data_IF_298837506425
#
_entry.id   IF_298837506425
#
_cell.length_a   1.000
_cell.length_b   1.000
_cell.length_c   1.000
_cell.angle_alpha   90.00
_cell.angle_beta   90.00
_cell.angle_gamma   90.00
#
_symmetry.space_group_name_H-M   'P 1'
#
loop_
_entity.id
_entity.type
_entity.pdbx_description
1 polymer ?
#
# COMPACT_ATOMS: atom_id res chain seq x y z
N UNK A 1 -15.03 -56.11 -26.98
CA UNK A 1 -13.71 -56.26 -27.36
C UNK A 1 -12.96 -54.89 -26.46
N UNK A 2 -12.28 -55.18 -25.25
CA UNK A 2 -11.76 -54.62 -24.50
C UNK A 2 -9.94 -54.20 -24.76
N UNK A 3 -9.71 -53.03 -25.42
CA UNK A 3 -9.09 -52.81 -26.21
C UNK A 3 -8.09 -52.84 -24.96
N UNK A 4 -6.56 -53.59 -24.79
CA UNK A 4 -6.02 -52.95 -23.95
C UNK A 4 -5.13 -52.50 -24.17
N UNK A 5 -4.78 -50.93 -23.12
CA UNK A 5 -3.96 -50.40 -23.31
C UNK A 5 -2.53 -49.97 -23.63
N UNK A 6 -2.10 -50.13 -24.73
CA UNK A 6 -0.34 -50.42 -24.95
C UNK A 6 0.55 -49.10 -24.44
N UNK A 7 0.78 -49.63 -23.10
CA UNK A 7 1.25 -48.30 -22.09
C UNK A 7 2.62 -48.04 -22.77
N UNK A 8 3.60 -48.99 -23.07
CA UNK A 8 5.24 -48.77 -23.98
C UNK A 8 4.62 -47.60 -25.51
N UNK A 9 4.03 -48.13 -25.97
CA UNK A 9 3.87 -47.80 -27.30
C UNK A 9 2.84 -45.98 -26.84
N UNK A 10 2.53 -46.04 -26.18
CA UNK A 10 1.50 -44.17 -25.70
C UNK A 10 2.91 -43.86 -25.22
N UNK A 11 4.01 -43.72 -24.58
CA UNK A 11 4.74 -43.01 -23.62
C UNK A 11 5.73 -43.11 -25.14
N UNK A 12 5.56 -43.92 -25.44
CA UNK A 12 6.99 -43.90 -26.74
C UNK A 12 6.19 -42.85 -27.80
N UNK A 13 4.96 -42.76 -28.09
CA UNK A 13 4.65 -41.88 -28.82
C UNK A 13 4.46 -39.93 -28.35
N UNK A 14 4.47 -39.99 -27.33
CA UNK A 14 3.99 -39.17 -26.30
C UNK A 14 5.81 -38.13 -26.48
N UNK A 15 6.73 -39.24 -26.14
CA UNK A 15 7.69 -38.71 -26.63
C UNK A 15 8.56 -38.45 -27.32
N UNK A 16 8.16 -38.69 -29.07
CA UNK A 16 8.28 -38.39 -30.26
C UNK A 16 7.38 -36.83 -30.36
N UNK A 17 6.41 -36.65 -29.67
CA UNK A 17 5.41 -35.89 -29.93
C UNK A 17 6.10 -34.48 -29.51
N UNK A 18 6.77 -34.66 -27.71
CA UNK A 18 7.42 -34.16 -27.18
C UNK A 18 8.60 -33.56 -27.94
N UNK A 19 9.61 -34.58 -28.55
CA UNK A 19 10.95 -34.32 -29.43
C UNK A 19 10.62 -33.20 -30.33
N UNK A 20 9.42 -33.67 -31.41
CA UNK A 20 8.65 -32.28 -32.17
C UNK A 20 8.68 -30.88 -31.65
N UNK A 21 7.57 -30.86 -30.45
CA UNK A 21 7.42 -29.53 -29.65
C UNK A 21 8.49 -29.12 -29.28
N UNK A 22 9.97 -29.31 -29.20
CA UNK A 22 11.37 -29.16 -28.33
C UNK A 22 11.93 -28.50 -29.69
N UNK A 23 11.51 -28.70 -30.95
CA UNK A 23 11.95 -28.05 -32.25
C UNK A 23 12.09 -26.52 -32.02
N UNK A 24 13.09 -25.98 -32.10
CA UNK A 24 13.55 -24.54 -32.63
C UNK A 24 12.79 -24.20 -34.23
N UNK A 25 11.89 -23.49 -34.23
CA UNK A 25 11.52 -22.74 -35.24
C UNK A 25 10.29 -23.04 -35.36
N UNK A 26 9.43 -24.14 -35.05
CA UNK A 26 8.03 -24.06 -35.20
C UNK A 26 6.67 -22.87 -35.14
N UNK A 27 5.97 -23.30 -36.67
CA UNK A 27 5.28 -21.96 -36.36
C UNK A 27 4.22 -22.28 -35.45
N UNK A 28 3.72 -20.96 -34.86
CA UNK A 28 3.01 -20.48 -34.02
C UNK A 28 1.89 -21.55 -33.98
N UNK A 29 0.85 -21.62 -35.04
CA UNK A 29 -0.03 -22.56 -35.16
C UNK A 29 0.15 -23.80 -34.96
N UNK A 30 1.35 -24.72 -34.93
CA UNK A 30 1.50 -25.62 -34.67
C UNK A 30 2.01 -25.84 -33.44
N UNK A 31 2.45 -25.28 -32.82
CA UNK A 31 3.12 -25.04 -31.81
C UNK A 31 2.16 -25.13 -30.18
N UNK A 32 1.15 -24.26 -30.83
CA UNK A 32 -0.23 -23.90 -30.14
C UNK A 32 -1.07 -24.90 -30.28
N UNK A 33 -0.98 -26.10 -31.40
CA UNK A 33 -1.60 -27.39 -31.33
C UNK A 33 -1.00 -28.52 -30.40
N UNK A 34 0.59 -28.45 -30.39
CA UNK A 34 1.01 -29.32 -29.55
C UNK A 34 0.52 -29.10 -28.15
N UNK A 35 0.83 -27.97 -27.69
CA UNK A 35 0.20 -27.48 -26.26
C UNK A 35 -1.10 -27.81 -26.39
N UNK A 36 -2.39 -27.81 -27.17
CA UNK A 36 -3.58 -28.25 -26.71
C UNK A 36 -3.69 -29.85 -26.41
N UNK A 37 -2.96 -30.44 -27.36
CA UNK A 37 -2.76 -31.82 -27.58
C UNK A 37 -2.20 -32.31 -26.07
N UNK A 38 -0.95 -31.75 -25.48
CA UNK A 38 -0.29 -32.22 -24.37
C UNK A 38 -1.40 -31.35 -23.23
N UNK A 39 -1.61 -30.45 -22.99
CA UNK A 39 -2.94 -30.07 -22.21
C UNK A 39 -4.33 -31.42 -21.67
N UNK A 40 -4.96 -31.37 -23.27
CA UNK A 40 -5.54 -32.17 -23.38
C UNK A 40 -5.55 -33.86 -22.87
N UNK A 41 -4.34 -34.04 -23.19
CA UNK A 41 -3.52 -35.76 -22.44
C UNK A 41 -3.20 -35.64 -21.00
N UNK A 42 -2.64 -34.70 -20.35
CA UNK A 42 -2.88 -34.31 -19.07
C UNK A 42 -4.08 -34.19 -18.82
N UNK A 43 -5.10 -33.77 -18.75
CA UNK A 43 -6.78 -33.50 -18.28
C UNK A 43 -6.85 -35.09 -18.22
N UNK A 44 -6.49 -36.13 -19.30
CA UNK A 44 -7.47 -37.29 -19.10
C UNK A 44 -6.78 -38.38 -18.60
N UNK A 45 -5.54 -38.01 -18.39
CA UNK A 45 -4.28 -39.01 -17.59
C UNK A 45 -5.26 -39.14 -15.85
N UNK A 46 -5.49 -37.83 -15.69
CA UNK A 46 -6.33 -37.67 -14.37
C UNK A 46 -7.91 -37.81 -14.01
N UNK A 47 -8.21 -37.77 -15.12
CA UNK A 47 -10.16 -38.30 -14.89
C UNK A 47 -9.93 -40.13 -14.89
N UNK A 48 -8.70 -40.68 -14.80
CA UNK A 48 -9.13 -42.45 -14.85
C UNK A 48 -8.14 -42.49 -13.52
N UNK A 49 -7.72 -41.50 -12.50
CA UNK A 49 -7.04 -41.98 -11.73
C UNK A 49 -7.48 -42.64 -9.87
N UNK A 50 -9.05 -43.04 -10.39
CA UNK A 50 -9.20 -44.08 -9.10
C UNK A 50 -8.27 -45.11 -9.35
N UNK A 51 -7.88 -45.18 -10.25
CA UNK A 51 -6.52 -46.60 -10.10
C UNK A 51 -5.73 -45.97 -10.34
N UNK A 52 -4.74 -45.82 -9.00
CA UNK A 52 -3.30 -46.28 -8.33
C UNK A 52 -1.86 -46.11 -10.08
N UNK A 53 -1.87 -44.87 -9.89
CA UNK A 53 0.35 -44.51 -10.11
C UNK A 53 0.38 -45.01 -11.15
N UNK A 54 -0.04 -44.26 -12.48
CA UNK A 54 1.40 -44.26 -13.84
C UNK A 54 0.97 -42.81 -13.98
N UNK A 55 2.06 -41.81 -14.20
CA UNK A 55 1.92 -40.49 -14.72
C UNK A 55 3.06 -40.38 -15.70
N UNK A 56 2.59 -40.15 -17.05
CA UNK A 56 4.21 -40.06 -18.01
C UNK A 56 5.46 -39.03 -17.74
N UNK A 57 6.38 -39.84 -17.71
CA UNK A 57 7.80 -38.91 -17.19
C UNK A 57 7.81 -38.01 -18.62
N UNK A 58 7.49 -38.01 -19.65
CA UNK A 58 7.70 -37.10 -20.40
C UNK A 58 6.76 -35.76 -20.33
N UNK A 59 5.13 -36.20 -19.97
CA UNK A 59 4.42 -35.23 -19.66
C UNK A 59 4.33 -34.40 -18.06
N UNK A 60 5.06 -34.77 -17.31
CA UNK A 60 5.66 -34.37 -16.38
C UNK A 60 6.81 -33.43 -16.37
N UNK A 61 8.19 -33.64 -16.91
CA UNK A 61 9.12 -32.69 -17.65
C UNK A 61 8.38 -31.73 -18.48
N UNK A 62 7.54 -32.19 -19.53
CA UNK A 62 7.02 -30.96 -20.59
C UNK A 62 6.51 -30.00 -19.39
N UNK A 63 5.77 -29.95 -18.49
CA UNK A 63 4.63 -29.40 -17.56
C UNK A 63 6.36 -28.49 -16.59
N UNK A 64 7.17 -29.03 -16.11
CA UNK A 64 8.07 -28.64 -15.79
C UNK A 64 8.70 -27.61 -16.71
N UNK A 65 8.52 -27.90 -17.61
CA UNK A 65 9.01 -26.63 -18.96
C UNK A 65 8.19 -25.61 -19.11
N UNK A 66 6.87 -25.31 -18.49
CA UNK A 66 5.93 -24.10 -18.70
C UNK A 66 6.38 -22.81 -17.92
N UNK A 67 6.86 -22.81 -16.71
CA UNK A 67 7.06 -21.69 -16.20
C UNK A 67 8.25 -20.72 -16.79
N UNK A 68 9.18 -21.56 -17.48
CA UNK A 68 10.11 -21.23 -17.48
C UNK A 68 10.34 -20.52 -19.12
N UNK A 69 9.01 -21.27 -20.03
CA UNK A 69 8.77 -20.46 -21.11
C UNK A 69 7.96 -19.65 -21.12
N UNK A 70 7.25 -19.38 -20.02
CA UNK A 70 6.71 -18.07 -19.70
C UNK A 70 7.12 -17.02 -19.60
N UNK A 71 7.98 -17.18 -18.39
CA UNK A 71 9.13 -16.06 -18.35
C UNK A 71 9.99 -15.67 -19.40
N UNK A 72 10.06 -16.51 -20.68
CA UNK A 72 10.99 -15.89 -21.65
C UNK A 72 10.04 -15.38 -22.79
N UNK A 73 8.83 -15.53 -22.57
CA UNK A 73 7.91 -15.30 -23.73
C UNK A 73 7.15 -13.88 -23.31
N UNK A 74 6.69 -13.70 -21.71
CA UNK A 74 6.30 -12.35 -22.00
C UNK A 74 5.08 -11.58 -22.91
N UNK A 75 5.51 -10.69 -23.38
CA UNK A 75 4.42 -9.82 -24.36
C UNK A 75 4.66 -10.05 -25.83
N UNK A 76 5.63 -11.14 -26.09
CA UNK A 76 6.26 -11.68 -27.18
C UNK A 76 5.42 -12.21 -28.11
N UNK A 77 4.37 -12.88 -27.36
CA UNK A 77 2.84 -13.61 -27.81
C UNK A 77 2.20 -13.96 -26.59
N UNK A 78 1.23 -12.79 -26.52
CA UNK A 78 0.18 -12.78 -25.32
C UNK A 78 -0.51 -13.90 -25.85
N UNK A 79 -1.28 -14.47 -26.78
CA UNK A 79 -2.56 -15.29 -26.50
C UNK A 79 -1.66 -16.87 -26.15
N UNK A 80 -0.30 -16.97 -26.64
CA UNK A 80 0.42 -18.46 -25.92
C UNK A 80 0.63 -18.24 -24.40
N UNK A 81 1.01 -17.29 -24.30
CA UNK A 81 1.52 -16.83 -22.34
C UNK A 81 0.07 -17.03 -21.59
N UNK A 82 -0.82 -16.36 -22.24
CA UNK A 82 -2.64 -16.83 -21.84
C UNK A 82 -2.48 -18.09 -21.43
N UNK A 83 -2.78 -19.10 -22.37
CA UNK A 83 -2.63 -20.48 -22.88
C UNK A 83 -1.97 -21.47 -21.58
N UNK A 84 -0.33 -20.88 -21.79
CA UNK A 84 0.78 -21.22 -21.18
C UNK A 84 0.61 -21.54 -19.54
N UNK A 85 -0.23 -19.94 -19.01
CA UNK A 85 -1.34 -19.65 -17.64
C UNK A 85 -1.58 -20.50 -17.17
N UNK A 86 -2.98 -20.75 -18.13
CA UNK A 86 -4.02 -21.92 -17.47
C UNK A 86 -3.54 -22.86 -17.47
N UNK A 87 -2.50 -23.91 -18.12
CA UNK A 87 -1.93 -25.08 -18.19
C UNK A 87 -1.66 -25.17 -17.07
N UNK A 88 -0.53 -24.10 -16.53
CA UNK A 88 -0.11 -23.79 -15.33
C UNK A 88 -0.79 -23.78 -13.93
N UNK A 89 -1.64 -23.29 -13.96
CA UNK A 89 -2.74 -23.01 -13.05
C UNK A 89 -3.70 -23.77 -12.78
N UNK A 90 -3.80 -24.71 -13.98
CA UNK A 90 -4.40 -26.11 -13.55
C UNK A 90 -3.68 -27.38 -13.04
N UNK A 91 -2.28 -27.12 -13.36
CA UNK A 91 -1.33 -28.02 -12.66
C UNK A 91 -0.92 -28.12 -11.31
N UNK A 92 -0.69 -26.48 -11.16
CA UNK A 92 -0.77 -26.20 -10.14
C UNK A 92 -1.81 -26.16 -8.91
N UNK A 93 -3.05 -26.10 -9.43
CA UNK A 93 -4.00 -26.56 -8.56
C UNK A 93 -4.23 -28.04 -7.97
N UNK A 94 -3.43 -28.68 -8.75
CA UNK A 94 -3.37 -30.31 -8.30
C UNK A 94 -2.03 -30.74 -7.70
N UNK A 95 -1.91 -29.69 -7.40
CA UNK A 95 0.04 -29.65 -6.89
C UNK A 95 0.65 -31.13 -7.01
N UNK A 96 0.97 -30.89 -8.92
CA UNK A 96 2.47 -30.85 -9.55
C UNK A 96 3.74 -30.50 -9.16
N UNK A 97 4.41 -31.43 -8.47
CA UNK A 97 6.01 -31.62 -7.82
C UNK A 97 6.67 -31.00 -8.84
N UNK A 98 6.98 -31.41 -9.80
CA UNK A 98 8.10 -31.04 -10.67
C UNK A 98 7.49 -29.59 -11.44
N UNK A 99 6.41 -29.56 -11.41
CA UNK A 99 5.77 -28.06 -11.80
C UNK A 99 6.06 -26.85 -11.16
N UNK A 100 5.60 -27.16 -10.09
CA UNK A 100 5.59 -26.32 -8.56
C UNK A 100 7.43 -25.76 -8.28
N UNK A 101 8.29 -26.84 -8.57
CA UNK A 101 9.48 -26.25 -8.38
C UNK A 101 10.37 -25.85 -9.34
N UNK A 102 9.62 -25.84 -10.51
CA UNK A 102 9.99 -24.93 -11.76
C UNK A 102 9.44 -23.35 -11.66
N UNK A 103 8.23 -23.05 -10.93
CA UNK A 103 7.71 -22.31 -10.93
C UNK A 103 8.25 -21.45 -9.77
N UNK A 104 8.81 -21.80 -8.86
CA UNK A 104 9.35 -21.40 -7.70
C UNK A 104 10.69 -20.83 -8.53
N UNK A 105 11.48 -21.72 -9.21
CA UNK A 105 12.54 -21.51 -9.97
C UNK A 105 12.60 -20.46 -10.94
N UNK A 106 11.48 -20.02 -11.10
CA UNK A 106 10.99 -19.32 -12.45
C UNK A 106 10.44 -17.78 -11.73
N UNK A 107 9.85 -17.74 -10.35
CA UNK A 107 9.48 -16.91 -9.92
C UNK A 107 9.72 -15.64 -9.73
N UNK A 108 10.95 -15.46 -9.54
CA UNK A 108 11.65 -14.12 -9.61
C UNK A 108 11.63 -13.49 -10.82
N UNK A 109 11.43 -14.15 -12.01
CA UNK A 109 11.65 -13.32 -13.26
C UNK A 109 9.95 -13.32 -13.70
N UNK A 110 9.19 -13.94 -13.24
CA UNK A 110 7.95 -13.97 -13.59
C UNK A 110 7.41 -12.54 -12.85
N UNK A 111 7.76 -12.45 -11.40
CA UNK A 111 7.36 -11.53 -11.07
C UNK A 111 8.00 -10.36 -10.76
N UNK A 112 9.07 -10.00 -11.60
CA UNK A 112 10.01 -8.88 -11.78
C UNK A 112 8.88 -7.34 -12.42
N UNK A 113 9.39 -6.43 -10.99
CA UNK A 113 8.37 -5.07 -11.80
C UNK A 113 8.65 -4.65 -12.86
N UNK A 114 9.79 -4.85 -12.91
CA UNK A 114 10.41 -4.12 -14.04
C UNK A 114 9.96 -4.76 -15.58
N UNK A 115 10.29 -6.06 -16.10
CA UNK A 115 10.03 -6.73 -17.06
C UNK A 115 9.57 -7.74 -16.88
N UNK A 116 8.95 -8.21 -15.76
CA UNK A 116 8.51 -9.57 -15.58
C UNK A 116 7.25 -9.88 -16.06
N UNK A 117 6.82 -11.07 -16.51
CA UNK A 117 5.78 -11.70 -16.87
C UNK A 117 4.51 -10.87 -16.58
N UNK A 118 4.35 -11.05 -15.51
CA UNK A 118 3.33 -10.09 -14.19
C UNK A 118 3.08 -8.36 -14.92
N UNK A 119 4.00 -7.86 -15.11
CA UNK A 119 3.87 -6.70 -15.80
C UNK A 119 3.46 -6.39 -17.25
N UNK A 120 4.15 -7.37 -18.17
CA UNK A 120 4.08 -7.03 -19.49
C UNK A 120 2.53 -7.31 -20.07
N UNK A 121 1.91 -8.38 -19.37
CA UNK A 121 0.37 -9.33 -19.52
C UNK A 121 0.06 -8.58 -19.77
N UNK A 122 -1.70 -8.47 -20.27
CA UNK A 122 -3.02 -7.77 -19.65
C UNK A 122 -3.29 -8.01 -18.62
N UNK A 123 -4.61 -7.64 -17.77
CA UNK A 123 -5.43 -7.85 -16.10
C UNK A 123 -5.78 -8.84 -16.31
N UNK A 124 -6.51 -9.49 -17.33
CA UNK A 124 -7.00 -11.09 -16.65
C UNK A 124 -5.70 -12.19 -16.63
N UNK A 125 -4.60 -12.04 -17.67
CA UNK A 125 -3.41 -13.13 -17.32
C UNK A 125 -2.73 -12.75 -15.61
N UNK A 126 -2.90 -11.16 -15.86
CA UNK A 126 -2.22 -10.68 -14.12
C UNK A 126 -2.75 -11.33 -13.14
N UNK A 127 -4.03 -11.41 -13.38
CA UNK A 127 -4.86 -11.85 -12.36
C UNK A 127 -4.43 -13.28 -11.80
N UNK A 128 -4.73 -14.44 -13.04
CA UNK A 128 -3.90 -15.73 -13.04
C UNK A 128 -2.38 -15.76 -12.29
N UNK A 129 -1.81 -14.69 -12.95
CA UNK A 129 -0.50 -14.95 -12.04
C UNK A 129 -0.31 -14.55 -10.85
N UNK A 130 -1.48 -13.83 -11.09
CA UNK A 130 -1.74 -13.35 -8.71
C UNK A 130 -2.21 -14.14 -8.02
N UNK A 131 -3.03 -15.18 -8.86
CA UNK A 131 -3.39 -16.81 -7.78
C UNK A 131 -2.18 -17.94 -8.16
N UNK A 132 -1.84 -17.43 -8.88
CA UNK A 132 -0.50 -18.69 -8.87
C UNK A 132 0.47 -18.57 -7.74
N UNK A 133 0.39 -16.97 -7.26
CA UNK A 133 1.17 -17.13 -6.14
C UNK A 133 0.88 -17.71 -5.18
N UNK A 134 -0.62 -18.39 -4.50
CA UNK A 134 -1.07 -18.84 -3.95
C UNK A 134 -0.15 -20.39 -3.53
N UNK A 135 -0.02 -21.16 -5.09
CA UNK A 135 0.53 -22.47 -5.35
C UNK A 135 2.20 -22.72 -4.55
N UNK A 136 2.80 -21.35 -4.82
CA UNK A 136 4.21 -21.44 -4.73
C UNK A 136 4.59 -21.95 -3.73
N UNK A 137 5.92 -22.95 -3.52
CA UNK A 137 5.95 -23.63 -2.36
C UNK A 137 7.15 -23.04 -1.41
N UNK A 138 7.74 -21.68 -1.53
CA UNK A 138 7.74 -20.80 -0.67
C UNK A 138 7.95 -19.49 -0.97
N UNK A 139 7.76 -18.18 0.06
CA UNK A 139 7.71 -17.22 -0.42
C UNK A 139 8.81 -16.28 -0.22
N UNK A 140 9.80 -16.12 -0.18
CA UNK A 140 11.53 -15.75 0.12
C UNK A 140 11.48 -14.62 0.09
N UNK A 141 11.75 -13.56 1.03
CA UNK A 141 11.68 -11.88 1.32
C UNK A 141 12.14 -11.25 -0.32
N UNK A 142 12.77 -12.09 -1.13
CA UNK A 142 13.52 -11.43 -2.59
C UNK A 142 11.96 -11.32 -3.45
N UNK A 143 11.34 -12.40 -3.11
CA UNK A 143 10.07 -12.39 -4.14
C UNK A 143 8.74 -11.52 -3.32
N UNK A 144 8.64 -11.58 -2.40
CA UNK A 144 7.86 -10.51 -1.78
C UNK A 144 8.09 -9.02 -1.74
N UNK A 145 9.43 -8.65 -1.84
CA UNK A 145 10.23 -7.59 -1.81
C UNK A 145 9.78 -6.82 -3.60
N UNK A 146 10.11 -8.13 -4.53
CA UNK A 146 9.33 -7.83 -5.96
C UNK A 146 7.75 -7.64 -6.39
N UNK A 147 7.20 -8.32 -5.48
CA UNK A 147 5.82 -8.45 -5.33
C UNK A 147 5.22 -7.02 -4.71
N UNK A 148 6.02 -6.61 -3.72
CA UNK A 148 5.67 -5.04 -3.26
C UNK A 148 5.81 -4.26 -3.86
N UNK A 149 6.99 -4.42 -4.75
CA UNK A 149 7.32 -3.44 -5.96
C UNK A 149 6.22 -3.23 -7.12
N UNK A 150 6.16 -4.50 -7.09
CA UNK A 150 4.60 -4.58 -8.29
C UNK A 150 2.99 -3.47 -7.87
N UNK A 151 2.90 -3.87 -6.79
CA UNK A 151 1.72 -3.44 -5.92
C UNK A 151 2.42 -1.95 -5.65
N UNK A 152 3.04 -1.32 -5.37
CA UNK A 152 3.55 0.52 -5.68
C UNK A 152 3.60 0.92 -6.48
N UNK A 153 4.46 0.34 -7.73
CA UNK A 153 4.82 0.98 -8.83
C UNK A 153 3.52 1.35 -9.60
N UNK A 154 2.06 0.28 -9.27
CA UNK A 154 1.12 0.36 -10.15
C UNK A 154 1.34 -0.70 -11.35
N UNK A 155 2.19 -1.28 -11.16
CA UNK A 155 1.81 -2.35 -12.39
C UNK A 155 0.83 -3.56 -12.04
N UNK A 156 0.45 -3.34 -10.76
CA UNK A 156 -0.64 -4.29 -10.42
C UNK A 156 -2.03 -3.21 -10.12
N UNK A 157 -3.11 -3.31 -10.71
CA UNK A 157 -4.09 -2.80 -10.30
C UNK A 157 -4.28 -2.54 -8.53
N UNK A 158 -4.82 -1.52 -7.83
CA UNK A 158 -5.38 -1.99 -6.21
C UNK A 158 -6.24 -3.16 -6.03
N UNK A 159 -6.70 -3.39 -6.91
CA UNK A 159 -7.97 -4.66 -6.64
C UNK A 159 -7.10 -5.90 -6.93
N UNK A 160 -6.03 -6.15 -7.64
CA UNK A 160 -4.95 -6.89 -7.74
C UNK A 160 -4.04 -6.95 -7.02
N UNK A 161 -3.56 -5.67 -6.34
CA UNK A 161 -2.62 -6.10 -5.13
C UNK A 161 -3.77 -6.57 -4.01
N UNK A 162 -4.92 -6.16 -3.59
CA UNK A 162 -5.69 -6.59 -2.56
C UNK A 162 -5.90 -8.02 -2.58
N UNK A 163 -5.83 -8.61 -3.97
CA UNK A 163 -6.05 -10.43 -3.91
C UNK A 163 -5.21 -11.10 -3.74
N UNK A 164 -3.57 -10.47 -3.97
CA UNK A 164 -2.37 -10.09 -3.43
C UNK A 164 -2.09 -10.91 -2.04
N UNK A 165 -2.29 -8.90 -1.46
CA UNK A 165 -2.25 -9.16 -0.02
C UNK A 165 -3.30 -10.33 0.52
N UNK A 166 -4.42 -10.31 -0.18
CA UNK A 166 -5.67 -11.52 0.98
C UNK A 166 -4.64 -13.05 0.82
N UNK A 167 -4.14 -13.60 -0.59
CA UNK A 167 -3.71 -14.79 -0.89
C UNK A 167 -1.90 -14.90 0.33
N UNK A 168 -1.65 -14.01 0.62
CA UNK A 168 -0.48 -13.32 1.56
C UNK A 168 -1.28 -13.95 2.46
N UNK A 169 -2.05 -12.88 3.33
CA UNK A 169 -2.73 -13.20 4.46
C UNK A 169 -3.07 -14.48 4.92
N UNK A 170 -3.76 -15.02 3.96
CA UNK A 170 -3.92 -16.58 3.96
C UNK A 170 -2.64 -17.33 4.35
N UNK A 171 -1.66 -17.23 3.58
CA UNK A 171 -0.05 -17.98 3.45
C UNK A 171 0.54 -17.84 4.90
N UNK A 172 0.08 -17.06 5.43
CA UNK A 172 0.58 -16.34 7.14
C UNK A 172 0.27 -16.92 8.30
N UNK A 173 1.10 -16.99 9.30
CA UNK A 173 0.60 -17.80 10.03
C UNK A 173 -0.66 -17.24 11.06
N UNK A 174 -1.49 -16.13 10.40
CA UNK A 174 -2.30 -15.19 10.84
C UNK A 174 -3.10 -15.76 10.38
N UNK A 175 -3.61 -16.70 9.40
CA UNK A 175 -4.64 -16.95 8.63
C UNK A 175 -5.87 -17.62 9.08
N UNK A 176 -5.74 -17.83 10.64
CA UNK A 176 -6.62 -18.78 11.51
C UNK A 176 -6.91 -19.61 11.35
N UNK A 177 -6.41 -20.74 9.64
CA UNK A 177 -6.78 -21.92 9.62
C UNK A 177 -5.77 -22.79 10.39
N UNK A 178 -6.39 -23.93 11.09
CA UNK A 178 -6.17 -24.79 12.15
C UNK A 178 -5.61 -25.82 10.95
N UNK A 179 -4.45 -25.80 10.37
CA UNK A 179 -3.38 -26.43 9.72
C UNK A 179 -2.40 -27.06 10.70
N UNK A 180 -2.16 -28.37 10.33
CA UNK A 180 -1.14 -29.41 11.46
C UNK A 180 0.39 -28.71 10.93
N UNK A 181 1.12 -27.99 12.03
CA UNK A 181 2.20 -28.24 12.05
C UNK A 181 3.22 -28.58 10.83
N UNK A 182 3.95 -27.52 10.28
CA UNK A 182 5.14 -27.59 10.18
C UNK A 182 5.76 -26.61 8.82
N UNK A 183 5.37 -26.54 7.84
CA UNK A 183 6.27 -25.77 6.77
C UNK A 183 5.22 -24.28 6.75
N UNK A 184 5.14 -23.68 7.80
CA UNK A 184 5.03 -22.00 7.07
C UNK A 184 5.62 -21.45 5.70
N UNK A 185 5.06 -21.07 4.58
CA UNK A 185 5.55 -20.77 3.06
C UNK A 185 6.46 -19.64 3.23
N UNK A 186 5.76 -18.59 4.36
CA UNK A 186 6.64 -17.42 4.23
C UNK A 186 6.66 -17.19 6.00
N UNK A 187 7.89 -16.51 6.37
CA UNK A 187 7.83 -15.96 7.92
C UNK A 187 7.16 -14.87 8.25
N UNK A 188 7.09 -14.81 9.25
CA UNK A 188 6.11 -13.78 10.28
C UNK A 188 7.01 -12.64 9.75
N UNK A 189 7.94 -12.52 10.18
CA UNK A 189 9.38 -10.59 9.23
C UNK A 189 8.75 -10.55 7.89
N UNK A 190 8.94 -11.73 7.03
CA UNK A 190 9.05 -11.76 5.67
C UNK A 190 7.57 -10.83 5.36
N UNK A 191 6.69 -11.25 5.98
CA UNK A 191 4.98 -10.80 6.15
C UNK A 191 5.28 -9.42 6.39
N UNK A 192 5.52 -9.24 7.55
CA UNK A 192 5.57 -7.29 8.05
C UNK A 192 6.09 -6.99 7.04
N UNK A 193 7.50 -6.97 7.05
CA UNK A 193 8.35 -6.46 5.83
C UNK A 193 7.23 -6.07 4.61
N UNK A 194 7.19 -7.11 4.06
CA UNK A 194 5.85 -6.94 2.76
C UNK A 194 5.10 -5.64 3.12
N UNK A 195 4.12 -5.98 4.00
CA UNK A 195 3.20 -5.02 4.35
C UNK A 195 3.54 -3.43 4.76
N UNK A 196 4.56 -3.55 5.12
CA UNK A 196 5.12 -1.98 5.25
C UNK A 196 5.44 -1.85 4.72
N UNK A 197 6.16 -2.68 3.71
CA UNK A 197 6.91 -1.71 2.54
C UNK A 197 5.87 -1.61 1.19
N UNK A 198 4.87 -2.21 1.38
CA UNK A 198 3.13 -1.94 0.69
C UNK A 198 2.85 -0.82 1.08
N UNK A 199 2.48 -0.06 2.28
CA UNK A 199 1.84 0.81 2.98
C UNK A 199 2.99 1.90 3.12
N UNK A 200 4.15 1.85 2.60
CA UNK A 200 5.05 3.22 2.71
C UNK A 200 4.73 3.34 1.28
N UNK A 201 4.20 2.79 0.49
CA UNK A 201 3.79 3.22 -1.18
C UNK A 201 5.31 3.76 -1.78
N UNK A 202 7.01 3.35 -1.39
CA UNK A 202 7.78 3.64 -1.96
C UNK A 202 8.78 3.13 -1.35
N UNK A 203 9.91 2.90 -2.53
CA UNK A 203 10.61 1.46 -1.96
C UNK A 203 11.66 2.96 -1.53
N UNK A 204 12.96 1.84 -0.66
CA UNK A 204 13.62 2.47 0.02
C UNK A 204 14.70 3.43 -0.96
N UNK A 205 15.43 3.26 -2.17
CA UNK A 205 16.12 3.72 -3.14
C UNK A 205 14.73 5.09 -4.00
N UNK A 206 13.49 5.33 -3.90
CA UNK A 206 13.35 6.06 -4.06
C UNK A 206 13.08 7.39 -2.83
N UNK A 207 12.47 6.39 -1.26
CA UNK A 207 12.94 7.14 -0.60
C UNK A 207 13.87 8.18 0.00
N UNK A 208 15.34 7.23 -0.74
CA UNK A 208 16.35 8.01 -0.50
C UNK A 208 17.07 9.01 -1.71
N UNK A 209 16.62 8.67 -2.87
CA UNK A 209 16.35 9.61 -3.26
C UNK A 209 15.97 10.94 -3.31
N UNK A 210 14.48 11.33 -3.17
CA UNK A 210 13.62 12.30 -2.25
C UNK A 210 14.66 12.94 -1.41
N UNK A 211 15.62 12.47 -0.44
CA UNK A 211 16.41 12.82 0.44
C UNK A 211 17.34 14.35 -0.39
N UNK A 212 17.61 13.95 -1.39
CA UNK A 212 18.78 14.59 -2.04
C UNK A 212 18.64 16.45 -2.47
N UNK A 213 16.92 16.40 -2.06
CA UNK A 213 16.57 18.08 -2.22
C UNK A 213 17.03 18.90 -3.65
N UNK A 214 18.42 18.63 -4.60
CA UNK A 214 18.68 19.43 -5.78
C UNK A 214 17.78 18.61 -6.46
N UNK A 215 16.40 19.53 -7.02
CA UNK A 215 16.03 19.18 -8.84
C UNK A 215 14.71 18.00 -8.06
N UNK A 216 14.77 17.78 -7.03
CA UNK A 216 13.36 17.44 -6.70
C UNK A 216 11.79 18.52 -7.32
N UNK A 217 11.05 18.43 -8.57
CA UNK A 217 9.75 18.85 -8.12
C UNK A 217 9.45 19.03 -7.22
N UNK A 218 7.63 19.60 -7.19
CA UNK A 218 6.46 19.26 -6.38
C UNK A 218 6.87 19.44 -5.22
N UNK A 219 8.09 19.87 -4.49
CA UNK A 219 8.21 19.78 -3.18
C UNK A 219 7.60 20.70 -2.10
N UNK A 220 6.59 21.11 -1.50
CA UNK A 220 6.21 22.14 -0.42
C UNK A 220 6.90 22.20 0.66
N UNK A 221 7.34 23.39 0.64
CA UNK A 221 8.32 23.62 2.13
C UNK A 221 7.69 24.67 2.83
N UNK A 222 7.72 24.38 4.28
CA UNK A 222 7.38 25.32 5.71
C UNK A 222 8.58 25.07 6.52
N UNK A 223 9.04 26.57 7.06
CA UNK A 223 9.71 26.49 8.05
C UNK A 223 9.18 26.50 9.54
N UNK A 224 7.60 25.88 9.39
CA UNK A 224 7.15 25.28 10.43
C UNK A 224 6.94 23.98 10.86
N UNK A 225 7.37 22.99 10.19
CA UNK A 225 7.77 21.44 10.35
C UNK A 225 8.63 20.92 9.78
N UNK A 226 9.90 20.08 10.30
CA UNK A 226 10.47 19.63 10.18
C UNK A 226 10.20 18.35 8.85
N UNK A 227 9.36 18.20 8.61
CA UNK A 227 8.78 17.51 7.22
C UNK A 227 8.01 17.80 6.11
N UNK A 228 8.88 18.10 5.23
CA UNK A 228 8.32 18.47 3.85
C UNK A 228 7.42 17.13 3.24
N UNK A 229 6.82 17.63 1.97
CA UNK A 229 6.03 17.08 1.59
C UNK A 229 6.37 16.79 -0.31
N UNK A 230 6.68 15.71 -0.49
CA UNK A 230 6.84 15.14 -2.23
C UNK A 230 5.07 15.40 -2.50
N UNK A 231 4.72 15.91 -3.13
CA UNK A 231 3.46 15.75 -4.07
C UNK A 231 3.21 14.83 -5.03
N UNK A 232 2.84 13.72 -4.84
CA UNK A 232 2.17 12.25 -5.47
C UNK A 232 1.09 12.89 -6.98
N UNK A 233 1.43 12.56 -7.76
CA UNK A 233 -0.21 12.73 -8.88
C UNK A 233 -1.12 11.95 -7.91
N UNK A 234 -2.52 12.69 -8.67
CA UNK A 234 -3.77 11.86 -8.36
C UNK A 234 -3.65 10.32 -8.31
N UNK A 235 -3.03 9.58 -9.57
CA UNK A 235 -3.49 8.58 -9.61
C UNK A 235 -3.12 7.44 -8.74
N UNK A 236 -1.21 7.89 -8.38
CA UNK A 236 -0.35 7.09 -7.54
C UNK A 236 -1.00 6.99 -6.42
N UNK A 237 -1.60 9.00 -5.96
CA UNK A 237 -2.08 8.79 -4.98
C UNK A 237 -3.48 7.69 -4.39
N UNK A 238 -4.31 7.72 -5.20
CA UNK A 238 -5.49 6.76 -5.18
C UNK A 238 -5.06 5.56 -5.10
N UNK A 239 -4.16 5.15 -6.09
CA UNK A 239 -3.67 3.99 -6.07
C UNK A 239 -3.24 3.32 -4.60
N UNK A 240 -1.90 4.37 -4.27
CA UNK A 240 -1.14 3.84 -2.74
C UNK A 240 -2.23 4.00 -2.06
N UNK A 241 -3.20 4.84 -2.08
CA UNK A 241 -4.30 4.77 -0.51
C UNK A 241 -4.96 3.41 -0.82
N UNK A 242 -5.69 3.20 -1.68
CA UNK A 242 -6.97 2.04 -2.00
C UNK A 242 -6.13 0.95 -1.66
N UNK A 243 -4.45 0.21 -2.17
CA UNK A 243 -3.69 -0.44 -1.69
C UNK A 243 -3.24 -0.52 0.06
N UNK A 244 -3.23 0.77 0.14
CA UNK A 244 -3.07 0.78 2.01
C UNK A 244 -4.21 0.32 2.81
N UNK A 245 -5.43 0.61 2.11
CA UNK A 245 -6.75 0.32 2.98
C UNK A 245 -6.65 -1.14 3.17
N UNK A 246 -6.10 -2.30 2.26
CA UNK A 246 -5.83 -3.54 2.45
C UNK A 246 -5.20 -4.02 2.96
N UNK A 247 -3.62 -2.86 3.35
CA UNK A 247 -2.96 -3.16 4.24
C UNK A 247 -3.43 -2.92 5.66
N UNK A 248 -4.46 -1.90 5.75
CA UNK A 248 -4.33 -1.83 7.13
C UNK A 248 -5.51 -2.48 7.71
N UNK A 249 -6.53 -3.42 6.89
CA UNK A 249 -7.73 -4.90 6.55
C UNK A 249 -6.79 -5.69 7.24
N UNK A 250 -5.57 -5.63 6.48
CA UNK A 250 -4.95 -7.52 6.99
C UNK A 250 -4.25 -7.18 8.28
N UNK A 251 -3.64 -5.83 8.70
CA UNK A 251 -3.30 -5.87 10.12
C UNK A 251 -4.25 -5.78 11.12
N UNK A 252 -5.55 -5.63 10.25
CA UNK A 252 -6.40 -5.66 11.86
C UNK A 252 -7.17 -6.88 12.46
N UNK A 253 -6.52 -7.92 11.44
CA UNK A 253 -7.38 -9.18 11.21
C UNK A 253 -6.27 -10.27 12.32
N UNK A 254 -4.78 -9.22 12.26
CA UNK A 254 -4.06 -10.14 13.38
C UNK A 254 -4.68 -10.26 14.80
N UNK A 255 -4.67 -11.40 14.94
CA UNK A 255 -5.48 -11.66 16.50
C UNK A 255 -3.95 -10.84 17.41
N UNK A 256 -2.74 -11.04 17.24
CA UNK A 256 -2.14 -9.95 18.37
C UNK A 256 -2.35 -8.60 18.12
N UNK A 257 -3.26 -7.80 17.75
CA UNK A 257 -3.59 -6.74 17.21
C UNK A 257 -2.58 -5.56 17.94
N UNK A 258 -2.21 -5.46 19.23
CA UNK A 258 -1.03 -5.08 20.23
C UNK A 258 0.27 -5.04 19.63
N UNK A 259 0.54 -6.13 19.71
CA UNK A 259 2.22 -6.24 19.16
C UNK A 259 2.29 -6.31 17.52
N UNK A 260 1.41 -6.42 16.63
CA UNK A 260 1.16 -6.03 15.39
C UNK A 260 1.09 -4.68 15.25
N UNK A 261 0.67 -3.81 15.85
CA UNK A 261 0.87 -2.42 16.16
C UNK A 261 2.30 -1.98 16.44
N UNK A 262 2.66 -2.51 17.76
CA UNK A 262 4.26 -2.74 18.12
C UNK A 262 5.20 -2.57 16.88
N UNK A 263 5.46 -3.94 16.17
CA UNK A 263 6.08 -3.46 15.25
C UNK A 263 5.98 -2.59 14.12
N UNK A 264 4.52 -2.27 13.32
CA UNK A 264 4.02 -1.21 13.04
C UNK A 264 5.36 0.08 13.22
N UNK A 265 4.70 0.57 14.56
CA UNK A 265 5.50 1.69 15.19
C UNK A 265 6.93 1.53 15.19
N UNK A 266 7.55 0.67 15.44
CA UNK A 266 8.79 0.50 15.32
C UNK A 266 9.36 0.56 13.67
N UNK A 267 8.67 0.00 12.63
CA UNK A 267 9.19 0.13 11.62
C UNK A 267 9.23 1.84 10.69
N UNK A 268 7.91 2.05 11.37
CA UNK A 268 7.86 3.67 11.16
C UNK A 268 8.98 4.48 11.72
N UNK A 269 8.89 4.34 12.64
CA UNK A 269 10.29 4.85 13.80
C UNK A 269 11.19 4.85 12.79
N UNK A 270 11.81 3.82 12.65
CA UNK A 270 13.18 3.53 11.95
C UNK A 270 13.22 3.65 10.73
N UNK A 271 12.38 3.88 9.88
CA UNK A 271 12.42 3.75 8.52
C UNK A 271 11.98 5.42 7.69
N UNK A 272 10.64 6.05 8.81
CA UNK A 272 9.97 7.31 8.27
C UNK A 272 10.89 8.55 9.30
N UNK A 273 11.00 8.37 10.37
CA UNK A 273 10.91 9.67 11.47
C UNK A 273 12.22 9.92 11.04
N UNK A 274 13.36 9.70 10.52
CA UNK A 274 14.46 10.27 9.88
C UNK A 274 14.74 11.83 8.93
N UNK A 275 13.54 11.16 7.92
CA UNK A 275 13.43 11.34 6.89
C UNK A 275 12.81 13.03 6.74
N UNK A 276 13.53 13.68 6.10
CA UNK A 276 13.54 15.14 5.47
C UNK A 276 12.16 15.40 4.64
N UNK A 277 11.99 15.04 3.43
CA UNK A 277 10.64 14.74 2.56
C UNK A 277 10.70 13.05 3.01
N UNK A 278 9.16 13.73 2.60
CA UNK A 278 7.70 12.83 2.92
C UNK A 278 6.92 12.83 1.56
N UNK A 279 6.55 11.41 1.05
CA UNK A 279 5.25 11.77 0.39
C UNK A 279 4.15 11.92 0.76
N UNK A 280 3.07 12.95 0.23
CA UNK A 280 2.05 13.23 0.60
C UNK A 280 1.03 11.93 0.95
N UNK A 281 1.22 11.24 0.09
CA UNK A 281 0.30 9.62 0.21
C UNK A 281 1.15 9.49 0.81
N UNK A 282 2.56 8.55 1.54
CA UNK A 282 2.97 7.77 2.51
C UNK A 282 2.78 8.97 3.60
N UNK A 283 2.68 9.82 3.95
CA UNK A 283 2.30 10.62 4.83
C UNK A 283 0.93 10.64 5.30
N UNK A 284 0.06 10.52 4.46
CA UNK A 284 -1.53 10.48 4.96
C UNK A 284 -1.93 9.13 5.61
N UNK A 285 -1.33 8.16 4.45
CA UNK A 285 -1.41 6.78 4.68
C UNK A 285 -0.92 6.09 6.52
N UNK A 286 0.21 6.90 6.38
CA UNK A 286 0.75 6.55 7.89
C UNK A 286 -0.30 6.98 9.07
N UNK A 287 -0.59 8.28 8.71
CA UNK A 287 -1.90 8.65 9.45
C UNK A 287 -3.02 7.63 9.88
N UNK A 288 -3.79 7.68 8.57
CA UNK A 288 -4.81 6.61 8.55
C UNK A 288 -4.47 5.36 9.04
N UNK A 289 -3.72 4.72 8.37
CA UNK A 289 -3.49 3.51 9.42
C UNK A 289 -3.05 3.21 11.30
N UNK A 290 -2.24 4.04 11.52
CA UNK A 290 -2.16 4.67 13.18
C UNK A 290 -3.82 4.86 13.25
N UNK A 291 -4.24 5.81 13.00
CA UNK A 291 -5.79 5.85 13.36
C UNK A 291 -6.65 4.50 13.75
N UNK A 292 -6.32 3.94 12.97
CA UNK A 292 -6.82 2.42 12.37
C UNK A 292 -6.65 1.11 13.85
N UNK A 293 -5.89 1.30 13.40
CA UNK A 293 -4.97 0.32 14.27
C UNK A 293 -4.79 0.45 16.37
N UNK A 294 -5.02 2.06 16.28
CA UNK A 294 -4.95 2.02 17.33
C UNK A 294 -5.97 1.60 18.22
N UNK A 295 -6.14 1.00 19.64
CA UNK A 295 -7.13 0.53 20.48
C UNK A 295 -6.20 1.39 21.80
N UNK A 296 -7.51 0.89 22.92
CA UNK A 296 -7.36 0.77 23.96
C UNK A 296 -6.06 0.40 25.23
N UNK A 297 -5.45 -0.84 24.22
CA UNK A 297 -4.39 -1.10 24.38
C UNK A 297 -3.15 -0.78 24.07
N UNK A 298 -2.94 -0.36 23.12
CA UNK A 298 -1.84 0.12 21.94
C UNK A 298 -1.23 1.09 22.98
N UNK A 299 0.14 1.53 22.85
CA UNK A 299 0.85 2.47 23.44
C UNK A 299 1.49 3.51 22.32
N UNK A 300 1.38 4.18 22.14
CA UNK A 300 2.29 5.25 21.44
C UNK A 300 3.83 5.40 21.66
N UNK A 301 5.35 5.45 21.00
CA UNK A 301 6.10 5.11 21.28
C UNK A 301 6.36 6.85 20.89
N UNK A 302 6.94 7.47 21.70
CA UNK A 302 7.16 8.58 22.45
C UNK A 302 8.67 9.33 21.20
N UNK A 303 8.87 8.68 19.88
CA UNK A 303 9.57 9.46 19.07
C UNK A 303 8.33 9.19 17.97
N UNK A 304 7.48 8.68 17.90
CA UNK A 304 6.30 8.72 16.80
C UNK A 304 5.39 9.53 16.63
N UNK A 305 5.27 10.18 18.05
CA UNK A 305 4.07 11.37 18.73
C UNK A 305 4.47 12.56 17.58
N UNK A 306 5.57 13.11 17.89
CA UNK A 306 6.45 14.08 17.00
C UNK A 306 6.04 14.42 15.69
N UNK A 307 6.39 12.88 15.27
CA UNK A 307 6.57 12.64 13.48
C UNK A 307 5.05 12.31 13.06
N UNK A 308 4.05 12.21 13.94
CA UNK A 308 2.91 12.44 13.37
C UNK A 308 2.11 13.71 13.31
N UNK A 309 2.87 13.82 14.43
CA UNK A 309 2.11 16.08 14.67
C UNK A 309 3.11 16.58 13.53
N UNK A 310 4.26 16.37 13.02
CA UNK A 310 5.06 17.50 11.81
C UNK A 310 4.09 16.97 10.40
N UNK A 311 3.81 15.34 10.37
CA UNK A 311 3.09 15.01 9.10
C UNK A 311 1.89 15.70 9.01
N UNK A 312 0.76 15.55 10.00
CA UNK A 312 -0.21 16.27 10.40
C UNK A 312 -0.31 17.86 9.77
N UNK A 313 0.82 18.92 10.03
CA UNK A 313 1.12 20.34 10.41
C UNK A 313 1.26 20.16 8.49
N UNK A 314 2.73 19.35 8.15
CA UNK A 314 2.59 19.62 6.85
C UNK A 314 1.20 19.56 5.85
N UNK A 315 0.99 18.34 5.79
CA UNK A 315 -0.47 17.99 5.47
C UNK A 315 -1.63 18.91 5.55
N UNK A 316 -1.70 19.74 6.75
CA UNK A 316 -3.05 20.81 7.09
C UNK A 316 -2.06 21.87 6.27
N UNK A 317 -0.82 22.11 6.14
CA UNK A 317 -0.10 23.12 5.33
C UNK A 317 -0.43 23.23 4.16
N UNK A 318 -0.04 21.89 3.04
CA UNK A 318 -0.54 21.48 1.90
C UNK A 318 -1.57 21.93 1.36
N UNK A 319 -2.64 21.77 2.39
CA UNK A 319 -4.67 21.61 2.14
C UNK A 319 -4.89 23.06 2.17
N UNK A 320 -4.25 24.05 2.98
CA UNK A 320 -4.90 25.33 2.94
C UNK A 320 -3.91 26.24 1.64
N UNK A 321 -2.73 25.88 1.22
CA UNK A 321 -2.05 26.56 0.12
C UNK A 321 -2.33 26.06 -1.39
N UNK A 322 -3.14 24.79 -1.09
CA UNK A 322 -3.85 24.68 -2.83
C UNK A 322 -4.55 25.29 -3.21
N UNK A 323 -4.14 26.03 -4.22
CA UNK A 323 -4.99 26.64 -5.02
C UNK A 323 -6.37 26.63 -5.32
N UNK A 324 -7.33 27.08 -5.30
CA UNK A 324 -8.78 26.47 -5.23
C UNK A 324 -9.12 27.01 -6.18
N UNK A 325 -9.10 25.55 -7.48
CA UNK A 325 -10.03 25.64 -8.04
C UNK A 325 -9.95 23.71 -8.86
N UNK A 326 -8.80 23.40 -9.19
CA UNK A 326 -9.09 22.09 -9.80
C UNK A 326 -10.00 21.23 -8.96
N UNK A 327 -10.27 20.35 -9.71
CA UNK A 327 -11.26 19.31 -9.31
C UNK A 327 -10.18 17.95 -8.78
N UNK A 328 -9.32 17.89 -9.17
CA UNK A 328 -8.25 16.69 -8.82
C UNK A 328 -7.59 17.14 -7.20
N UNK A 329 -7.20 18.34 -7.10
CA UNK A 329 -6.70 18.32 -5.31
C UNK A 329 -8.06 18.14 -4.15
N UNK A 330 -9.54 18.20 -5.05
CA UNK A 330 -10.71 18.17 -3.62
C UNK A 330 -10.36 16.93 -3.76
N UNK A 331 -10.58 15.85 -3.99
CA UNK A 331 -10.63 14.16 -3.68
C UNK A 331 -9.52 14.04 -3.09
N UNK A 332 -7.86 14.46 -2.90
CA UNK A 332 -6.75 14.35 -2.07
C UNK A 332 -6.98 15.06 -1.06
N UNK A 333 -7.85 16.07 -1.16
CA UNK A 333 -8.11 17.17 -0.16
C UNK A 333 -8.80 16.27 1.33
N UNK A 334 -9.89 15.99 0.89
CA UNK A 334 -11.07 15.24 1.59
C UNK A 334 -10.29 14.07 2.36
N UNK A 335 -9.52 13.05 1.79
CA UNK A 335 -8.92 12.05 2.43
C UNK A 335 -7.91 12.52 3.57
N UNK A 336 -7.03 13.46 3.07
CA UNK A 336 -6.29 14.16 3.56
C UNK A 336 -6.57 14.83 4.80
N UNK A 337 -7.95 15.74 4.43
CA UNK A 337 -8.26 16.60 5.84
C UNK A 337 -8.52 15.75 6.49
N UNK A 338 -9.35 14.66 6.37
CA UNK A 338 -10.23 13.35 6.86
C UNK A 338 -9.38 12.63 7.78
N UNK A 339 -8.32 12.48 7.60
CA UNK A 339 -6.93 11.68 7.88
C UNK A 339 -6.61 12.51 9.18
N UNK A 340 -6.36 13.67 9.23
CA UNK A 340 -5.38 14.66 9.56
C UNK A 340 -6.89 14.80 10.96
N UNK A 341 -7.77 15.35 10.50
CA UNK A 341 -8.97 15.40 11.79
C UNK A 341 -9.22 14.00 12.68
N UNK A 342 -9.11 13.18 12.01
CA UNK A 342 -9.21 11.88 13.08
C UNK A 342 -8.03 11.72 13.57
N UNK A 343 -6.52 11.61 13.31
CA UNK A 343 -5.64 12.15 14.61
C UNK A 343 -5.66 12.75 15.58
N UNK A 344 -5.66 13.72 15.03
CA UNK A 344 -5.70 15.05 15.98
C UNK A 344 -6.55 15.16 16.83
N UNK A 345 -8.15 14.54 16.71
CA UNK A 345 -9.26 14.33 17.67
C UNK A 345 -8.98 12.85 18.61
N UNK A 346 -8.38 12.06 17.50
CA UNK A 346 -7.85 10.54 18.67
C UNK A 346 -6.79 10.83 19.60
N UNK A 347 -5.56 11.90 19.27
CA UNK A 347 -4.53 11.79 20.08
C UNK A 347 -4.35 12.94 20.53
N UNK A 348 -4.98 13.79 21.58
CA UNK A 348 -4.89 14.88 21.85
C UNK A 348 -3.65 15.16 21.99
N UNK A 349 -2.30 14.65 22.07
CA UNK A 349 -0.99 14.98 22.03
C UNK A 349 -0.31 15.20 21.32
N UNK A 350 -0.49 14.12 20.37
CA UNK A 350 -0.30 15.25 18.70
C UNK A 350 -0.81 16.39 18.31
N UNK A 351 -2.12 16.50 18.73
CA UNK A 351 -2.19 18.37 18.41
C UNK A 351 -1.69 19.16 19.04
N UNK A 352 -1.52 18.74 20.86
CA UNK A 352 -0.51 19.67 21.10
C UNK A 352 0.75 19.44 20.89
N UNK A 353 1.50 18.58 20.92
CA UNK A 353 2.44 18.82 19.98
C UNK A 353 3.28 19.50 18.69
N UNK A 354 1.94 19.44 17.67
CA UNK A 354 1.52 19.96 16.23
C UNK A 354 1.25 21.56 16.81
N UNK A 355 0.94 21.74 17.45
CA UNK A 355 1.01 23.35 18.39
C UNK A 355 1.92 23.93 18.99
N UNK A 356 2.40 23.10 19.69
CA UNK A 356 4.16 23.67 20.43
C UNK A 356 5.28 23.42 18.86
N UNK A 357 4.75 23.12 17.91
CA UNK A 357 5.86 23.09 16.83
C UNK A 357 5.36 24.61 15.80
N UNK A 358 4.27 24.80 15.94
CA UNK A 358 4.22 26.66 15.26
C UNK A 358 5.17 27.62 16.30
N UNK A 359 6.53 27.42 16.02
CA UNK A 359 7.02 28.68 16.38
C UNK A 359 7.39 29.59 15.24
N UNK A 360 6.07 30.61 15.29
CA UNK A 360 5.79 31.75 14.16
C UNK A 360 6.20 32.63 14.55
N UNK A 361 7.39 33.03 15.48
CA UNK A 361 8.10 33.98 15.06
C UNK A 361 9.47 33.13 14.27
N UNK A 362 9.51 32.05 14.15
CA UNK A 362 10.64 31.84 12.83
C UNK A 362 9.88 31.69 11.23
N UNK A 363 8.47 31.88 11.36
CA UNK A 363 7.64 31.58 10.26
C UNK A 363 7.66 32.87 9.03
N UNK A 364 7.93 32.55 7.81
CA UNK A 364 7.75 33.73 7.03
C UNK A 364 6.08 34.63 6.95
N UNK A 365 6.38 35.88 6.53
CA UNK A 365 5.31 36.32 6.49
C UNK A 365 3.81 35.74 6.10
N UNK A 366 4.52 35.35 5.03
CA UNK A 366 3.87 34.26 3.97
C UNK A 366 3.03 33.40 4.55
N UNK A 367 3.55 32.65 6.04
CA UNK A 367 3.16 31.70 6.17
C UNK A 367 2.09 31.84 7.60
N UNK A 368 1.87 33.23 7.91
CA UNK A 368 1.22 33.19 9.13
C UNK A 368 -0.16 33.44 8.98
N UNK A 369 -0.51 34.00 7.45
CA UNK A 369 -2.27 33.91 7.13
C UNK A 369 -2.60 32.40 7.23
N UNK A 370 -1.61 31.34 6.63
CA UNK A 370 -1.87 30.16 6.82
C UNK A 370 -1.91 29.34 8.10
N UNK A 371 -1.26 29.98 9.00
CA UNK A 371 -1.61 29.74 10.56
C UNK A 371 -2.71 30.05 11.15
N UNK A 372 -3.18 31.33 10.76
CA UNK A 372 -4.54 31.66 11.44
C UNK A 372 -5.26 30.71 10.38
N UNK A 373 -5.34 30.78 9.43
CA UNK A 373 -6.85 30.13 8.68
C UNK A 373 -6.50 28.61 9.38
N UNK A 374 -5.20 28.00 9.57
CA UNK A 374 -5.07 26.68 10.27
C UNK A 374 -6.00 26.66 11.53
N UNK A 375 -5.64 27.28 12.78
CA UNK A 375 -6.05 27.56 13.99
C UNK A 375 -7.81 27.55 14.33
N UNK A 376 -7.97 28.79 12.70
CA UNK A 376 -9.32 28.68 12.49
C UNK A 376 -10.22 27.41 12.42
N UNK A 377 -10.15 26.75 11.48
CA UNK A 377 -10.29 25.57 10.96
C UNK A 377 -10.70 24.42 12.45
N UNK A 378 -9.51 24.57 13.18
CA UNK A 378 -9.20 23.63 14.25
C UNK A 378 -10.34 24.00 15.17
N UNK A 379 -10.52 25.10 15.55
CA UNK A 379 -11.49 25.90 16.28
C UNK A 379 -13.12 25.49 16.19
N UNK A 380 -13.18 25.74 14.75
CA UNK A 380 -14.58 25.82 14.17
C UNK A 380 -14.70 24.03 14.75
N UNK A 381 -13.46 22.94 14.04
CA UNK A 381 -14.35 21.53 14.18
C UNK A 381 -14.31 21.15 15.60
N UNK A 382 -15.72 20.80 15.80
CA UNK A 382 -16.12 20.04 16.67
C UNK A 382 -15.39 19.25 17.48
N UNK A 383 -14.65 18.43 17.25
CA UNK A 383 -14.30 17.10 17.84
C UNK A 383 -13.01 17.89 18.19
N UNK A 384 -12.34 18.77 17.40
CA UNK A 384 -10.78 19.36 17.78
C UNK A 384 -11.15 20.22 18.85
N UNK A 385 -12.28 21.44 19.01
CA UNK A 385 -12.42 22.60 19.77
C UNK A 385 -12.11 21.69 20.96
N UNK A 386 -12.73 20.94 21.72
CA UNK A 386 -12.56 20.22 22.91
C UNK A 386 -11.18 20.21 23.37
N UNK A 387 -10.03 19.64 22.52
CA UNK A 387 -8.66 19.43 22.43
C UNK A 387 -8.21 21.24 22.61
N UNK A 388 -8.34 21.18 21.24
CA UNK A 388 -7.83 22.88 21.40
C UNK A 388 -8.21 23.93 22.89
N UNK A 389 -9.37 23.78 23.04
CA UNK A 389 -9.84 24.26 24.83
C UNK A 389 -8.95 24.06 25.86
N UNK A 390 -8.83 22.66 25.67
CA UNK A 390 -8.37 21.87 26.65
C UNK A 390 -6.34 22.74 26.50
N UNK A 391 -5.48 23.48 25.30
CA UNK A 391 -4.62 23.88 25.20
C UNK A 391 -4.71 25.40 25.11
N UNK A 392 -5.90 26.24 25.22
CA UNK A 392 -6.49 27.50 25.50
C UNK A 392 -5.01 28.64 25.56
N UNK A 393 -4.10 28.43 26.68
CA UNK A 393 -3.11 29.16 26.68
C UNK A 393 -1.98 29.26 25.54
N UNK A 394 -1.56 27.96 25.00
CA UNK A 394 -0.66 27.67 23.93
C UNK A 394 -1.16 28.36 22.54
N UNK A 395 -2.37 28.21 22.45
CA UNK A 395 -3.52 29.02 21.33
C UNK A 395 -3.26 29.73 21.51
N UNK A 396 -3.73 30.82 22.87
CA UNK A 396 -3.85 32.50 23.16
C UNK A 396 -2.19 33.09 22.71
N UNK A 397 -0.98 32.07 23.49
CA UNK A 397 0.15 32.58 22.69
C UNK A 397 0.37 32.63 21.50
N UNK A 398 0.42 31.66 20.40
CA UNK A 398 0.23 31.66 19.19
C UNK A 398 -0.06 32.82 18.36
N UNK A 399 -1.26 32.91 18.79
CA UNK A 399 -2.23 34.07 18.21
C UNK A 399 -1.62 35.39 18.54
N UNK A 400 -1.21 35.74 19.87
CA UNK A 400 -0.62 36.72 20.23
C UNK A 400 0.69 36.89 19.77
N UNK A 401 1.62 36.02 19.37
CA UNK A 401 3.01 36.17 18.80
C UNK A 401 2.36 36.53 17.31
N UNK A 402 1.45 35.88 16.41
CA UNK A 402 0.87 36.33 15.62
C UNK A 402 0.61 37.85 15.22
N UNK A 403 0.26 38.10 16.22
CA UNK A 403 -0.56 39.80 16.28
C UNK A 403 0.86 40.96 16.40
N UNK A 404 1.74 40.49 17.05
CA UNK A 404 2.81 40.80 17.48
C UNK A 404 3.84 40.87 16.21
N UNK A 405 3.64 40.35 15.01
CA UNK A 405 4.50 40.19 14.23
C UNK A 405 4.10 41.00 12.83
N UNK A 406 2.86 41.05 12.94
CA UNK A 406 1.81 41.87 11.46
C UNK A 406 1.41 43.30 12.23
N UNK A 407 1.80 43.94 13.80
CA UNK A 407 1.58 45.17 14.08
C UNK A 407 2.04 46.52 13.43
N UNK A 408 2.85 46.41 12.47
CA UNK A 408 3.42 47.40 12.00
C UNK A 408 2.14 47.41 10.02
N UNK A 409 1.40 46.68 9.86
CA UNK A 409 0.39 47.00 8.81
C UNK A 409 -0.75 47.12 9.02
N UNK A 410 -1.83 47.49 7.73
CA UNK A 410 -2.98 47.54 7.47
C UNK A 410 -3.67 46.47 8.05
N UNK A 411 -4.40 46.31 8.87
CA UNK A 411 -4.91 44.94 9.71
C UNK A 411 -5.62 44.24 8.54
N UNK A 412 -5.41 43.20 8.27
CA UNK A 412 -5.56 42.09 7.48
C UNK A 412 -7.18 41.17 7.82
N UNK A 413 -8.05 40.98 6.56
CA UNK A 413 -9.12 40.49 7.22
C UNK A 413 -9.09 39.07 8.02
N UNK A 414 -8.55 38.51 7.87
CA UNK A 414 -8.68 36.97 8.22
C UNK A 414 -7.60 36.89 9.60
N UNK A 415 -7.01 37.88 10.17
CA UNK A 415 -6.46 38.34 11.79
C UNK A 415 -7.90 38.80 12.39
N UNK A 416 -8.74 39.60 11.85
CA UNK A 416 -10.15 40.05 12.51
C UNK A 416 -10.67 38.73 12.83
N UNK A 417 -10.65 37.89 11.71
CA UNK A 417 -11.72 36.65 11.67
C UNK A 417 -10.73 35.17 12.63
N UNK A 418 -9.64 35.74 12.66
CA UNK A 418 -9.14 34.38 13.65
C UNK A 418 -9.14 35.24 15.29
N UNK A 419 -9.25 36.27 15.14
CA UNK A 419 -9.42 36.72 16.61
C UNK A 419 -10.73 36.73 17.01
N UNK A 420 -11.87 36.51 16.16
CA UNK A 420 -13.47 36.82 16.83
C UNK A 420 -13.41 34.72 16.54
N UNK A 421 -12.85 34.11 15.59
CA UNK A 421 -13.16 32.46 16.12
C UNK A 421 -12.62 32.32 17.74
N UNK A 422 -11.56 32.59 18.19
CA UNK A 422 -11.46 32.72 19.50
C UNK A 422 -11.82 33.16 20.19
N UNK A 423 -12.27 34.68 20.03
CA UNK A 423 -13.19 34.76 21.69
C UNK A 423 -14.68 33.59 21.32
N UNK A 424 -15.55 33.88 20.68
CA UNK A 424 -16.35 33.06 20.18
C UNK A 424 -16.32 31.60 20.77
N UNK A 425 -15.00 30.88 21.10
CA UNK A 425 -14.80 29.81 20.93
C UNK A 425 -13.68 29.36 22.22
N UNK A 426 -12.82 29.78 22.76
CA UNK A 426 -12.42 30.17 23.86
C UNK A 426 -12.49 30.60 25.22
N UNK A 427 -12.83 32.20 25.06
CA UNK A 427 -13.08 33.45 25.94
C UNK A 427 -14.45 33.33 26.32
N UNK A 428 -15.46 32.37 25.88
CA UNK A 428 -16.94 32.49 26.10
C UNK A 428 -17.47 32.16 27.81
N UNK A 429 -16.72 32.82 28.82
CA UNK A 429 -17.46 32.93 29.67
C UNK A 429 -18.88 34.54 29.42
N UNK A 430 -19.83 34.16 29.96
CA UNK A 430 -20.22 35.62 29.62
C UNK A 430 -20.00 36.35 30.95
N UNK A 431 -19.53 37.21 30.47
CA UNK A 431 -19.37 38.79 31.51
C UNK A 431 -20.48 39.35 31.16
N UNK A 432 -21.53 38.97 31.81
CA UNK A 432 -22.98 39.90 32.49
C UNK A 432 -23.77 40.21 31.74
N UNK A 433 -25.13 40.83 32.04
CA UNK A 433 -26.31 40.07 32.45
C UNK A 433 -27.11 39.79 31.54
N UNK A 434 -28.08 38.51 32.33
CA UNK A 434 -29.26 38.25 31.84
C UNK A 434 -30.23 38.94 31.31
N UNK A 435 -30.79 39.27 30.00
CA UNK A 435 -31.43 40.09 29.60
C UNK A 435 -32.16 39.30 28.27
N UNK A 436 -33.72 38.91 27.88
CA UNK A 436 -34.12 38.67 27.16
C UNK A 436 -33.63 38.47 25.97
N UNK A 437 -34.34 36.80 25.23
CA UNK A 437 -35.46 36.27 24.79
C UNK A 437 -35.52 36.76 23.12
N UNK A 438 -36.49 36.45 22.63
CA UNK A 438 -36.93 36.85 21.10
C UNK A 438 -36.08 37.31 20.09
N UNK A 439 -36.36 37.12 18.91
CA UNK A 439 -37.17 36.19 17.94
C UNK A 439 -36.49 36.24 16.79
N UNK A 440 -36.80 35.31 15.92
CA UNK A 440 -36.78 34.18 14.55
C UNK A 440 -35.44 33.90 14.10
#
# INVERSE_FOLDING_TARGET
MQIQPNREATESLIKAVYTLYQQRGLLLPVRTLLLKFFSKIYQKEELRSYRLRYRSKVLSRWLAGLPLQLAHLGSRNPELSTQLIDIIHTAAARANKELLKSLQASALRIYDPQEGTVVVLPAESQQRLVQLVYFLPSLPADLLSRLSRCCIMGRLSSSLAAMLIGILHMRSSFSGWKYSVKDWLMSDVDYFSFLFSTLTGFSKEELTWLQSLRGVPHVIQTQLSPVLLYLTDLDQFLHHWDVTETVCHSLLVIPARSQSFDILQSAISKHLVGLTVIPDSTAGCVLGVICKLLDHTCVLSETLLPFLASCCYSLLYFLLTLEKGEAEHLRKRDKLWGVCVSILALLPRVLRLMLQSLRVNRAGPEELPVVGQLLRLLLQHAPLRTHMLANAILVQQIIKNITTLKSGGIQEQWLTDLHYCFNVYITGHPQGPSALSTVY
#
